data_IF_059724190343
#
_entry.id   IF_059724190343
#
_cell.length_a   1.000
_cell.length_b   1.000
_cell.length_c   1.000
_cell.angle_alpha   90.00
_cell.angle_beta   90.00
_cell.angle_gamma   90.00
#
_symmetry.space_group_name_H-M   'P 1'
#
loop_
_entity.id
_entity.type
_entity.pdbx_description
1 polymer ?
#
# COMPACT_ATOMS: atom_id res chain seq x y z
N UNK A 1 30.06 -11.38 9.97
CA UNK A 1 28.59 -11.29 10.75
C UNK A 1 28.97 -9.72 11.23
N UNK A 2 27.76 -9.57 10.84
CA UNK A 2 27.61 -7.73 11.21
C UNK A 2 26.08 -7.90 12.04
N UNK A 3 25.62 -7.24 13.10
CA UNK A 3 24.62 -6.94 13.73
C UNK A 3 24.50 -5.62 13.95
N UNK A 4 23.28 -4.55 13.85
CA UNK A 4 23.21 -3.19 13.97
C UNK A 4 22.63 -3.20 14.82
N UNK A 5 23.52 -2.37 15.87
CA UNK A 5 22.71 -1.71 17.05
C UNK A 5 21.69 -0.82 17.42
N UNK A 6 21.44 -0.21 16.37
CA UNK A 6 20.54 0.50 16.22
C UNK A 6 18.98 0.30 16.41
N UNK A 7 18.01 0.65 17.59
CA UNK A 7 16.75 -0.27 17.39
C UNK A 7 15.91 0.53 16.38
N UNK A 8 15.39 -0.55 15.95
CA UNK A 8 14.56 -0.35 14.71
C UNK A 8 13.33 -0.45 15.39
N UNK A 9 12.01 0.57 14.48
CA UNK A 9 10.85 0.57 15.29
C UNK A 9 9.98 0.52 14.30
N UNK A 10 8.86 0.05 15.12
CA UNK A 10 7.28 -0.47 14.25
C UNK A 10 6.21 0.79 14.99
N UNK A 11 5.16 0.49 14.08
CA UNK A 11 4.11 1.82 14.41
C UNK A 11 3.65 1.40 16.23
N UNK A 12 4.10 0.34 16.80
CA UNK A 12 3.14 0.35 17.98
C UNK A 12 4.01 0.87 19.06
N UNK A 13 5.84 1.19 18.94
CA UNK A 13 6.62 1.45 19.16
C UNK A 13 6.81 3.13 19.50
N UNK A 14 5.95 3.62 18.89
CA UNK A 14 5.72 5.48 19.04
C UNK A 14 4.23 6.02 18.98
N UNK A 15 4.23 7.43 19.70
CA UNK A 15 3.61 8.05 19.51
C UNK A 15 3.91 9.28 18.78
N UNK A 16 2.76 10.05 18.52
CA UNK A 16 3.13 11.67 18.45
C UNK A 16 2.96 12.21 19.80
N UNK A 17 4.26 13.09 19.64
CA UNK A 17 3.97 14.04 20.85
C UNK A 17 3.14 15.20 20.19
N UNK A 18 2.43 15.04 21.02
CA UNK A 18 1.13 16.57 20.84
C UNK A 18 2.16 18.12 20.78
N UNK A 19 1.57 18.90 19.46
CA UNK A 19 2.37 19.81 19.68
C UNK A 19 1.37 21.60 19.62
N UNK A 20 1.50 22.49 19.64
CA UNK A 20 0.61 24.04 19.92
C UNK A 20 0.42 23.55 18.29
N UNK A 21 -1.06 23.99 18.41
CA UNK A 21 -2.17 24.07 17.21
C UNK A 21 -2.52 25.40 17.21
N UNK A 22 -3.16 25.73 15.79
CA UNK A 22 -3.72 27.37 15.54
C UNK A 22 -4.70 26.47 14.82
N UNK A 23 -4.47 25.19 14.55
CA UNK A 23 -6.70 25.24 13.78
C UNK A 23 -7.38 24.67 15.26
N UNK A 24 -8.65 25.33 14.45
CA UNK A 24 -9.73 25.00 15.28
C UNK A 24 -10.64 24.14 14.96
N UNK A 25 -10.64 22.98 13.84
CA UNK A 25 -11.42 22.35 13.23
C UNK A 25 -10.63 21.51 12.55
N UNK A 26 -10.93 19.80 12.73
CA UNK A 26 -10.66 19.25 12.01
C UNK A 26 -10.80 19.50 10.44
N UNK A 27 -12.07 20.27 9.97
CA UNK A 27 -12.87 20.51 8.91
C UNK A 27 -11.42 21.54 7.78
N UNK A 28 -10.61 22.22 8.71
CA UNK A 28 -9.67 22.92 7.99
C UNK A 28 -8.35 22.37 7.79
N UNK A 29 -8.20 20.68 8.22
CA UNK A 29 -6.95 20.37 7.56
C UNK A 29 -7.37 19.50 5.94
N UNK A 30 -6.38 19.87 5.18
CA UNK A 30 -6.45 19.10 3.89
C UNK A 30 -5.58 17.98 3.82
N UNK A 31 -6.22 16.75 3.44
CA UNK A 31 -5.55 15.61 3.00
C UNK A 31 -5.42 15.31 1.43
N UNK A 32 -5.47 15.91 0.93
CA UNK A 32 -5.43 15.92 -0.59
C UNK A 32 -3.65 16.34 -1.13
N UNK A 33 -3.09 15.65 -1.58
CA UNK A 33 -1.57 16.19 -1.87
C UNK A 33 -1.27 16.49 -3.97
N UNK A 34 -0.57 16.53 -4.11
CA UNK A 34 -0.18 17.16 -5.52
C UNK A 34 1.28 16.21 -5.39
N UNK A 35 1.67 15.62 -6.37
CA UNK A 35 2.65 14.61 -7.12
C UNK A 35 3.37 15.28 -8.45
N UNK A 36 4.30 15.27 -8.46
CA UNK A 36 4.94 15.05 -9.83
C UNK A 36 6.34 13.70 -9.56
N UNK A 37 5.87 13.34 -10.64
CA UNK A 37 6.80 11.99 -10.65
C UNK A 37 7.79 12.12 -11.68
N UNK A 38 8.80 11.55 -11.04
CA UNK A 38 10.37 12.07 -11.78
C UNK A 38 10.65 11.53 -12.97
N UNK A 39 10.57 10.18 -13.55
CA UNK A 39 11.00 9.77 -14.68
C UNK A 39 9.52 10.44 -15.93
N UNK A 40 8.48 9.87 -15.62
CA UNK A 40 7.45 11.20 -16.62
C UNK A 40 6.70 11.69 -16.56
N UNK A 41 7.35 13.09 -15.22
CA UNK A 41 6.63 14.85 -15.27
C UNK A 41 5.48 14.54 -14.81
N UNK A 42 4.87 13.25 -15.04
CA UNK A 42 3.10 13.10 -14.58
C UNK A 42 2.70 13.69 -13.40
N UNK A 43 1.67 14.88 -13.49
CA UNK A 43 1.24 15.18 -12.22
C UNK A 43 -0.04 14.55 -11.95
N UNK A 44 -0.41 13.83 -10.71
CA UNK A 44 -1.54 13.17 -9.94
C UNK A 44 -1.90 14.00 -8.60
N UNK A 45 -3.20 14.57 -8.50
CA UNK A 45 -3.34 15.08 -6.80
C UNK A 45 -4.65 14.04 -6.38
N UNK A 46 -5.00 13.74 -5.22
CA UNK A 46 -5.69 13.18 -4.57
C UNK A 46 -5.12 13.02 -3.52
N UNK A 47 -5.81 11.97 -2.33
CA UNK A 47 -5.80 11.41 -0.91
C UNK A 47 -4.59 10.10 -1.23
N UNK A 48 -3.54 10.34 -0.67
CA UNK A 48 -2.19 9.49 -1.10
C UNK A 48 -2.62 7.83 -0.12
N UNK A 49 -3.39 7.27 -0.70
CA UNK A 49 -3.89 6.16 0.21
C UNK A 49 -3.94 5.26 -1.04
N UNK A 50 -3.99 4.18 -0.77
CA UNK A 50 -3.80 2.99 -1.84
C UNK A 50 -4.48 1.92 -1.22
N UNK A 51 -5.44 0.89 -1.49
CA UNK A 51 -5.85 0.00 -1.70
C UNK A 51 -4.76 -0.92 -2.06
N UNK A 52 -4.58 -2.43 -1.67
CA UNK A 52 -3.58 -3.35 -1.84
C UNK A 52 -3.96 -3.72 -3.12
N UNK A 53 -2.81 -4.36 -3.80
CA UNK A 53 -2.92 -5.58 -4.63
C UNK A 53 -3.49 -7.04 -4.73
N UNK A 54 -4.12 -7.31 -3.57
CA UNK A 54 -4.81 -8.29 -3.64
C UNK A 54 -5.76 -8.99 -3.65
N UNK A 55 -6.11 -9.61 -4.23
CA UNK A 55 -7.56 -10.69 -4.98
C UNK A 55 -8.52 -10.49 -3.98
N UNK A 56 -8.66 -10.34 -2.17
CA UNK A 56 -9.03 -9.79 -1.99
C UNK A 56 -9.60 -8.36 -1.29
N UNK A 57 -8.98 -7.41 -2.12
CA UNK A 57 -8.82 -6.21 -1.68
C UNK A 57 -8.99 -5.27 -2.62
N UNK A 58 -8.51 -5.19 -3.64
CA UNK A 58 -7.79 -4.45 -4.76
C UNK A 58 -8.50 -5.05 -6.13
N UNK A 59 -9.64 -4.82 -5.62
CA UNK A 59 -10.77 -5.28 -6.63
C UNK A 59 -11.15 -3.91 -7.27
N UNK A 60 -12.14 -4.37 -9.09
CA UNK A 60 -12.46 -3.23 -9.70
C UNK A 60 -13.91 -2.48 -8.84
N UNK A 61 -14.75 -2.83 -7.91
CA UNK A 61 -15.42 -2.36 -7.60
C UNK A 61 -14.86 -1.53 -6.34
N UNK A 62 -13.76 -2.05 -5.38
CA UNK A 62 -13.29 -0.65 -4.34
C UNK A 62 -11.87 0.02 -5.16
N UNK A 63 -11.77 0.33 -6.37
CA UNK A 63 -11.17 0.90 -7.26
C UNK A 63 -12.55 2.16 -7.82
N UNK A 64 -13.45 1.68 -8.11
CA UNK A 64 -14.62 2.52 -8.01
C UNK A 64 -14.97 3.50 -7.08
N UNK A 65 -14.95 3.09 -5.82
CA UNK A 65 -15.40 3.13 -4.51
C UNK A 65 -14.49 4.31 -4.34
N UNK A 66 -13.09 3.98 -3.92
CA UNK A 66 -12.23 4.67 -3.34
C UNK A 66 -11.67 5.60 -4.38
N UNK A 67 -11.97 6.08 -5.92
CA UNK A 67 -11.51 7.39 -6.90
C UNK A 67 -12.65 8.22 -5.98
N UNK A 68 -13.52 7.58 -6.04
CA UNK A 68 -14.76 8.75 -5.74
C UNK A 68 -14.71 9.40 -4.29
N UNK A 69 -12.98 9.18 -3.29
CA UNK A 69 -12.61 9.99 -1.93
C UNK A 69 -11.37 10.08 -2.77
N UNK A 70 -11.00 10.45 -3.97
CA UNK A 70 -9.49 10.64 -4.51
C UNK A 70 -8.69 10.11 -4.12
N UNK A 71 -8.87 8.55 -3.63
CA UNK A 71 -7.94 7.94 -3.10
C UNK A 71 -7.52 6.84 -4.60
N UNK A 72 -6.54 6.04 -4.19
CA UNK A 72 -6.23 5.26 -5.53
C UNK A 72 -6.73 3.44 -4.69
N UNK A 73 -5.93 2.90 -5.90
CA UNK A 73 -6.34 1.05 -5.97
C UNK A 73 -5.22 0.71 -7.14
N UNK A 74 -4.54 -0.46 -6.39
CA UNK A 74 -3.77 -1.23 -7.37
C UNK A 74 -4.36 -2.38 -7.34
N UNK A 75 -5.41 -2.35 -8.54
CA UNK A 75 -6.08 -3.58 -8.92
C UNK A 75 -5.06 -4.78 -9.14
N UNK A 76 -5.70 -6.04 -8.45
CA UNK A 76 -4.91 -7.28 -8.49
C UNK A 76 -4.56 -7.63 -10.06
N UNK A 77 -3.56 -8.82 -10.70
CA UNK A 77 -3.37 -8.51 -11.98
C UNK A 77 -4.55 -10.07 -11.99
N UNK A 78 -5.07 -10.50 -11.60
CA UNK A 78 -5.92 -12.21 -11.92
C UNK A 78 -7.24 -11.30 -12.32
N UNK A 79 -7.51 -10.43 -12.86
CA UNK A 79 -8.36 -10.04 -13.91
C UNK A 79 -8.09 -10.66 -15.15
N UNK A 80 -9.13 -10.80 -15.99
CA UNK A 80 -8.86 -11.42 -17.60
C UNK A 80 -8.92 -9.69 -18.07
N UNK A 81 -8.55 -10.02 -19.56
CA UNK A 81 -8.58 -8.50 -20.53
C UNK A 81 -9.98 -8.30 -20.70
N UNK A 82 -10.90 -9.16 -21.06
CA UNK A 82 -12.21 -8.89 -21.62
C UNK A 82 -12.74 -8.46 -20.01
N UNK A 83 -12.73 -8.64 -18.78
CA UNK A 83 -12.99 -7.80 -17.19
C UNK A 83 -12.61 -6.32 -17.75
N UNK A 84 -11.02 -6.41 -17.34
CA UNK A 84 -10.11 -5.23 -17.66
C UNK A 84 -10.97 -4.61 -18.53
N UNK A 85 -11.25 -4.91 -20.03
CA UNK A 85 -12.27 -3.84 -20.81
C UNK A 85 -13.40 -3.40 -20.45
N UNK A 86 -14.40 -4.45 -20.23
CA UNK A 86 -15.81 -3.90 -19.32
C UNK A 86 -15.70 -2.89 -17.98
N UNK A 87 -14.80 -3.11 -17.59
CA UNK A 87 -14.18 -1.76 -16.38
C UNK A 87 -13.91 -0.84 -16.80
N UNK A 88 -13.05 -0.57 -17.91
CA UNK A 88 -12.35 0.59 -18.64
C UNK A 88 -13.53 1.39 -19.29
N UNK A 89 -14.60 0.17 -20.02
CA UNK A 89 -15.34 1.14 -20.94
C UNK A 89 -17.00 1.30 -19.81
N UNK A 90 -17.41 0.79 -18.53
CA UNK A 90 -18.10 1.45 -17.97
C UNK A 90 -17.53 2.22 -16.90
N UNK A 91 -16.21 2.68 -16.66
CA UNK A 91 -15.82 3.79 -15.91
C UNK A 91 -15.51 4.98 -16.06
N UNK A 92 -15.82 6.55 -15.79
CA UNK A 92 -15.35 7.33 -16.02
C UNK A 92 -14.07 7.56 -16.28
N UNK A 93 -13.21 8.10 -17.09
CA UNK A 93 -11.87 8.18 -17.56
C UNK A 93 -11.40 8.88 -16.17
N UNK A 94 -12.07 10.01 -15.50
CA UNK A 94 -11.44 10.58 -14.49
C UNK A 94 -11.18 9.85 -13.52
N UNK A 95 -11.96 8.50 -12.88
CA UNK A 95 -11.75 7.76 -12.03
C UNK A 95 -10.55 6.83 -12.58
N UNK A 96 -10.35 6.31 -13.83
CA UNK A 96 -9.48 5.74 -13.79
C UNK A 96 -7.80 5.94 -13.77
N UNK A 97 -7.84 7.35 -13.64
CA UNK A 97 -6.61 8.47 -13.17
C UNK A 97 -6.17 7.92 -11.75
N UNK A 98 -7.22 7.26 -11.03
CA UNK A 98 -6.72 6.49 -9.55
C UNK A 98 -6.76 5.34 -9.23
N UNK A 99 -6.22 4.16 -10.64
CA UNK A 99 -6.31 3.10 -10.64
C UNK A 99 -4.61 2.52 -11.00
N UNK A 100 -3.92 1.53 -10.43
CA UNK A 100 -2.96 1.19 -10.80
C UNK A 100 -3.64 -0.39 -11.49
N UNK A 101 -2.44 -0.82 -12.36
CA UNK A 101 -2.55 -2.04 -13.05
C UNK A 101 -1.22 -2.77 -12.97
N UNK A 102 -1.39 -4.03 -11.47
CA UNK A 102 -0.56 -4.53 -11.03
C UNK A 102 0.00 -5.61 -12.20
N UNK A 103 1.12 -5.89 -11.80
CA UNK A 103 1.61 -6.83 -12.53
C UNK A 103 2.95 -8.25 -11.46
N UNK A 104 2.93 -9.11 -12.29
CA UNK A 104 4.26 -9.65 -11.86
C UNK A 104 5.21 -9.58 -13.02
N UNK A 105 6.57 -10.18 -12.39
CA UNK A 105 7.83 -10.37 -13.93
C UNK A 105 7.76 -11.54 -14.78
N UNK A 106 6.75 -11.75 -15.10
CA UNK A 106 6.69 -12.58 -16.40
C UNK A 106 6.05 -12.05 -17.19
N UNK A 107 6.86 -13.02 -18.63
CA UNK A 107 6.83 -12.92 -19.48
C UNK A 107 4.75 -12.21 -20.26
N UNK A 108 4.27 -13.47 -19.97
CA UNK A 108 2.89 -13.41 -19.63
C UNK A 108 2.79 -12.31 -19.01
N UNK A 109 2.02 -11.70 -17.78
CA UNK A 109 2.66 -10.67 -16.91
C UNK A 109 2.43 -9.34 -17.63
N UNK A 110 4.11 -8.91 -18.33
CA UNK A 110 4.04 -8.19 -18.86
C UNK A 110 3.32 -7.76 -20.40
N UNK A 111 3.09 -8.56 -21.03
CA UNK A 111 2.54 -8.96 -22.41
C UNK A 111 1.05 -8.38 -21.80
N UNK A 112 0.44 -8.85 -20.40
CA UNK A 112 -1.25 -8.82 -20.47
C UNK A 112 -1.42 -7.36 -19.76
N UNK A 113 -0.32 -6.95 -19.20
CA UNK A 113 -0.04 -5.54 -18.67
C UNK A 113 -0.08 -4.52 -19.79
N UNK A 114 0.65 -4.58 -21.29
CA UNK A 114 0.93 -3.69 -22.10
C UNK A 114 -0.58 -3.45 -22.71
N UNK A 115 -1.26 -4.95 -22.56
CA UNK A 115 -2.85 -4.66 -23.43
C UNK A 115 -3.90 -3.99 -22.52
N UNK A 116 -3.70 -3.97 -21.24
CA UNK A 116 -4.52 -3.35 -20.49
C UNK A 116 -4.44 -1.79 -20.49
N UNK A 117 -2.47 -1.36 -20.48
CA UNK A 117 -2.76 -0.04 -20.84
C UNK A 117 -3.16 1.00 -21.72
N UNK A 118 -3.65 0.02 -23.02
CA UNK A 118 -3.49 0.26 -24.32
C UNK A 118 -4.95 0.41 -24.53
N UNK A 119 -5.65 -0.18 -23.36
CA UNK A 119 -7.45 0.10 -23.49
C UNK A 119 -7.31 1.37 -23.09
N UNK A 120 -6.97 2.16 -22.19
CA UNK A 120 -7.35 3.66 -22.26
C UNK A 120 -5.99 4.42 -21.61
N UNK A 121 -5.77 5.64 -22.43
CA UNK A 121 -4.72 6.46 -21.76
C UNK A 121 -4.83 7.48 -20.69
N UNK A 122 -6.45 7.45 -19.65
CA UNK A 122 -6.08 7.57 -18.52
C UNK A 122 -5.57 6.27 -17.27
N UNK A 123 -4.92 5.63 -17.85
CA UNK A 123 -4.78 4.15 -16.65
C UNK A 123 -3.43 4.61 -17.30
N UNK A 124 -2.53 5.48 -16.12
CA UNK A 124 -1.09 5.74 -16.25
C UNK A 124 0.12 5.01 -15.03
N UNK A 125 -0.59 4.34 -14.21
CA UNK A 125 -0.13 3.69 -13.29
C UNK A 125 0.38 2.20 -13.40
N UNK A 126 1.01 1.93 -12.90
CA UNK A 126 1.55 0.48 -13.03
C UNK A 126 2.25 -0.06 -11.87
N UNK A 127 2.20 -1.21 -10.72
CA UNK A 127 2.19 -1.24 -9.82
C UNK A 127 3.17 -3.43 -10.03
N UNK A 128 4.30 -2.80 -10.14
CA UNK A 128 5.24 -3.79 -10.24
C UNK A 128 5.71 -4.76 -8.33
N UNK A 129 4.68 -5.58 -8.83
CA UNK A 129 4.49 -6.39 -7.31
C UNK A 129 5.56 -7.37 -6.91
N UNK A 130 6.51 -8.14 -5.97
CA UNK A 130 7.49 -8.61 -6.08
C UNK A 130 7.44 -8.93 -4.54
N UNK A 131 7.18 -10.19 -3.71
CA UNK A 131 7.58 -10.63 -2.30
C UNK A 131 9.51 -10.35 -1.92
N UNK A 132 10.03 -10.76 -2.99
CA UNK A 132 11.56 -10.11 -2.90
C UNK A 132 11.97 -8.99 -3.51
N UNK A 133 12.36 -7.79 -3.47
CA UNK A 133 12.82 -7.07 -4.82
C UNK A 133 14.24 -6.62 -5.04
N UNK A 134 14.86 -7.73 -3.85
CA UNK A 134 16.26 -7.37 -3.74
C UNK A 134 17.08 -8.49 -5.41
N UNK A 135 16.40 -8.94 -5.69
CA UNK A 135 17.15 -9.59 -7.26
C UNK A 135 17.37 -9.21 -8.26
N UNK A 136 18.80 -9.20 -8.77
CA UNK A 136 19.23 -8.47 -10.13
C UNK A 136 17.55 -8.63 -11.10
N UNK A 137 17.22 -9.84 -11.26
CA UNK A 137 16.24 -9.66 -12.07
C UNK A 137 14.70 -9.22 -11.91
N UNK A 138 14.83 -8.79 -11.06
CA UNK A 138 13.65 -7.76 -10.54
C UNK A 138 14.21 -6.30 -11.25
N UNK A 139 15.25 -6.18 -10.78
CA UNK A 139 15.96 -4.51 -11.34
C UNK A 139 16.02 -4.44 -12.72
N UNK A 140 16.07 -5.55 -13.46
CA UNK A 140 16.13 -5.67 -15.02
C UNK A 140 14.83 -5.44 -15.35
N UNK A 141 13.65 -6.02 -14.66
CA UNK A 141 12.52 -6.04 -15.18
C UNK A 141 12.20 -4.66 -15.07
N UNK A 142 12.41 -4.18 -13.73
CA UNK A 142 12.17 -2.41 -13.76
C UNK A 142 12.80 -1.63 -14.60
N UNK A 143 13.92 -1.74 -15.44
CA UNK A 143 14.30 -1.42 -16.48
C UNK A 143 13.58 -1.24 -17.43
N UNK A 144 13.30 -3.01 -17.73
CA UNK A 144 12.39 -3.45 -19.16
C UNK A 144 10.81 -2.81 -19.37
N UNK A 145 10.53 -2.81 -18.20
CA UNK A 145 8.68 -1.65 -18.54
C UNK A 145 9.33 -0.64 -18.03
N UNK A 146 10.58 0.42 -17.48
CA UNK A 146 10.60 1.81 -17.97
C UNK A 146 11.18 1.97 -19.21
N UNK A 147 11.29 1.05 -20.38
CA UNK A 147 11.50 1.26 -21.43
C UNK A 147 10.36 1.13 -22.63
N UNK A 148 9.22 -0.17 -21.95
CA UNK A 148 8.56 -0.51 -22.67
C UNK A 148 7.10 0.49 -22.65
N UNK A 149 6.98 1.06 -21.28
CA UNK A 149 6.54 2.05 -20.81
C UNK A 149 6.37 3.87 -20.24
N UNK A 150 7.37 4.47 -21.30
CA UNK A 150 8.01 5.44 -20.70
C UNK A 150 7.37 7.08 -19.96
N UNK A 151 5.90 6.91 -20.37
CA UNK A 151 5.22 7.59 -19.85
C UNK A 151 4.20 7.35 -19.18
N UNK A 152 4.28 5.90 -18.31
CA UNK A 152 3.83 5.68 -16.88
C UNK A 152 4.60 5.56 -16.03
N UNK A 153 3.69 5.79 -14.50
CA UNK A 153 4.15 5.90 -13.17
C UNK A 153 4.49 4.70 -13.32
N UNK A 154 5.31 4.33 -12.75
CA UNK A 154 5.71 2.73 -12.11
C UNK A 154 6.08 2.67 -10.54
N UNK A 155 4.97 2.13 -9.90
CA UNK A 155 5.25 1.73 -8.38
C UNK A 155 6.35 0.37 -8.52
N UNK A 156 7.49 -0.06 -7.75
CA UNK A 156 7.82 -1.00 -7.93
C UNK A 156 8.28 -1.54 -6.29
N UNK A 157 8.28 -2.92 -6.16
CA UNK A 157 8.80 -3.36 -4.72
C UNK A 157 8.23 -4.75 -4.51
N UNK A 158 8.86 -5.77 -3.33
CA UNK A 158 8.78 -4.74 -2.00
C UNK A 158 10.67 -4.52 -1.29
N UNK A 159 10.77 -3.80 -1.02
CA UNK A 159 12.13 -3.18 -0.69
C UNK A 159 12.08 -2.93 1.02
N UNK A 160 13.39 -2.58 1.82
CA UNK A 160 13.46 -1.91 2.91
C UNK A 160 14.75 -1.51 3.50
N UNK A 161 15.38 -1.12 2.40
CA UNK A 161 16.76 -0.78 2.78
C UNK A 161 16.92 0.65 1.57
N UNK A 162 17.64 1.79 2.22
CA UNK A 162 17.42 3.26 1.11
C UNK A 162 18.28 2.75 -0.14
N UNK A 163 19.34 1.62 -0.04
CA UNK A 163 20.47 1.64 -1.14
C UNK A 163 19.38 0.25 -1.84
N UNK A 164 18.17 0.06 -2.02
CA UNK A 164 17.48 -0.37 -3.02
C UNK A 164 16.27 0.49 -3.22
N UNK A 165 15.90 0.91 -2.46
CA UNK A 165 15.45 2.40 -2.94
C UNK A 165 16.22 2.90 -4.02
N UNK A 166 17.28 2.98 -4.02
CA UNK A 166 18.07 3.92 -4.94
C UNK A 166 18.00 3.22 -5.79
N UNK A 167 18.32 2.29 -6.10
CA UNK A 167 18.55 1.22 -7.18
C UNK A 167 17.41 0.98 -8.14
N UNK A 168 16.22 0.92 -6.93
CA UNK A 168 14.91 0.89 -8.30
C UNK A 168 14.59 2.38 -8.85
N UNK A 169 14.63 3.47 -8.13
CA UNK A 169 14.73 4.66 -8.84
C UNK A 169 15.74 4.67 -9.87
N UNK A 170 17.16 5.07 -9.65
CA UNK A 170 18.00 4.70 -10.70
C UNK A 170 17.57 4.10 -11.92
N UNK A 171 17.06 2.67 -11.94
CA UNK A 171 16.19 1.53 -12.63
C UNK A 171 15.25 2.04 -13.41
N UNK A 172 14.70 3.14 -13.01
CA UNK A 172 13.25 4.15 -13.71
C UNK A 172 11.89 3.82 -13.13
N UNK A 173 11.67 3.81 -10.93
CA UNK A 173 10.64 3.59 -10.53
C UNK A 173 10.34 4.94 -10.19
N UNK A 174 9.16 5.58 -10.28
CA UNK A 174 9.17 6.65 -9.72
C UNK A 174 8.35 6.56 -8.07
N UNK A 175 7.81 5.61 -7.77
CA UNK A 175 7.37 5.15 -6.28
C UNK A 175 8.08 3.73 -6.07
N UNK A 176 8.76 3.77 -4.97
CA UNK A 176 9.01 2.44 -4.11
C UNK A 176 7.92 1.68 -2.88
N UNK A 177 7.87 0.55 -3.02
CA UNK A 177 6.88 -0.08 -2.16
C UNK A 177 7.78 -0.93 -1.49
N UNK A 178 7.44 -0.25 0.07
CA UNK A 178 8.20 0.06 1.16
C UNK A 178 7.48 -1.11 2.32
N UNK A 179 8.38 -2.56 2.05
CA UNK A 179 7.40 -3.02 3.48
C UNK A 179 8.18 -5.00 3.18
N UNK A 180 8.78 -5.47 3.97
CA UNK A 180 8.45 -7.00 3.91
C UNK A 180 8.68 -7.17 5.25
N UNK A 181 7.39 -8.16 5.47
CA UNK A 181 6.93 -8.88 6.63
C UNK A 181 6.01 -8.31 7.31
N UNK A 182 5.76 -6.92 7.42
CA UNK A 182 4.58 -5.94 8.56
C UNK A 182 3.41 -6.11 8.31
N UNK A 183 2.91 -7.02 6.83
CA UNK A 183 1.25 -7.32 7.10
C UNK A 183 1.07 -8.15 7.87
N UNK A 184 -0.16 -7.79 8.64
CA UNK A 184 -1.48 -8.42 9.24
C UNK A 184 -1.77 -10.07 8.85
N UNK A 185 -1.66 -10.55 7.44
CA UNK A 185 -1.61 -11.83 7.14
C UNK A 185 -0.05 -12.17 6.55
N UNK A 186 0.84 -11.79 6.75
CA UNK A 186 2.04 -12.06 6.25
C UNK A 186 2.89 -12.67 7.12
N UNK A 187 3.56 -14.18 6.92
CA UNK A 187 4.32 -14.93 7.73
C UNK A 187 5.91 -15.04 7.63
N UNK A 188 6.59 -14.20 6.82
CA UNK A 188 7.98 -13.79 6.14
C UNK A 188 8.24 -13.73 7.33
N UNK A 189 8.71 -13.26 7.92
CA UNK A 189 9.43 -13.16 9.64
C UNK A 189 9.71 -14.25 9.90
N UNK A 190 8.17 -15.13 9.99
CA UNK A 190 8.51 -16.54 11.10
C UNK A 190 8.88 -17.54 10.47
N UNK A 191 8.68 -17.54 8.90
CA UNK A 191 8.78 -18.53 7.88
C UNK A 191 10.16 -18.69 7.57
N UNK A 192 11.16 -17.18 7.16
CA UNK A 192 12.16 -16.60 6.88
C UNK A 192 13.32 -16.34 7.99
N UNK A 193 12.51 -15.75 8.92
CA UNK A 193 13.52 -15.04 9.63
C UNK A 193 13.77 -13.67 9.35
N UNK A 194 13.88 -12.94 7.59
CA UNK A 194 13.47 -11.52 7.07
C UNK A 194 12.31 -10.76 7.38
N UNK A 195 13.14 -9.65 7.59
CA UNK A 195 11.58 -8.34 7.91
C UNK A 195 12.63 -7.36 7.89
N UNK A 196 11.70 -6.52 8.30
CA UNK A 196 12.27 -4.42 8.69
C UNK A 196 11.08 -4.50 9.43
N UNK A 197 11.27 -3.72 11.02
CA UNK A 197 10.23 -2.64 11.35
C UNK A 197 9.93 -1.63 10.58
N UNK A 198 8.40 -1.27 10.58
CA UNK A 198 7.90 -0.83 9.14
C UNK A 198 7.96 0.86 9.49
N UNK A 199 7.93 1.64 10.48
CA UNK A 199 8.55 2.85 10.27
C UNK A 199 9.53 3.22 10.62
N UNK A 200 10.41 2.58 11.35
CA UNK A 200 12.43 2.72 10.96
C UNK A 200 12.03 2.28 9.08
N UNK A 201 12.03 1.23 8.57
CA UNK A 201 12.08 1.21 7.25
C UNK A 201 11.38 2.22 6.40
N UNK A 202 10.11 2.50 6.90
CA UNK A 202 9.77 3.85 5.94
C UNK A 202 10.85 5.35 5.69
N UNK A 203 11.33 5.72 7.19
CA UNK A 203 12.07 6.74 7.59
C UNK A 203 13.23 6.79 6.74
N UNK A 204 13.95 5.70 7.13
CA UNK A 204 15.18 5.50 5.99
C UNK A 204 14.90 5.45 4.88
N UNK A 205 13.92 4.62 3.84
CA UNK A 205 13.54 4.51 2.35
C UNK A 205 13.29 5.87 2.42
N UNK A 206 12.28 6.67 2.92
CA UNK A 206 11.88 8.49 2.45
C UNK A 206 13.02 8.79 2.36
N UNK A 207 14.35 8.71 3.12
CA UNK A 207 15.35 10.18 3.30
C UNK A 207 15.96 9.63 1.58
N UNK A 208 16.25 8.29 1.60
CA UNK A 208 16.87 7.51 -0.01
C UNK A 208 16.09 8.12 -0.99
N UNK A 209 14.72 8.14 -0.80
CA UNK A 209 13.74 8.32 -2.34
C UNK A 209 13.77 9.82 -2.36
N UNK A 210 13.88 10.64 -1.49
CA UNK A 210 13.50 11.76 -1.79
C UNK A 210 14.79 12.92 -1.88
N UNK A 211 15.98 12.30 -1.91
CA UNK A 211 17.15 12.53 -2.23
C UNK A 211 17.14 12.81 -3.88
N UNK A 212 16.76 11.61 -4.07
CA UNK A 212 16.54 11.34 -5.65
C UNK A 212 15.33 11.78 -6.20
N UNK A 213 14.80 12.42 -5.66
CA UNK A 213 13.16 13.18 -6.44
C UNK A 213 12.47 11.84 -6.29
N UNK A 214 12.46 10.93 -6.22
CA UNK A 214 11.40 9.97 -6.32
C UNK A 214 10.60 9.77 -5.23
N UNK A 215 10.02 8.76 -4.90
CA UNK A 215 8.58 8.96 -3.80
C UNK A 215 8.72 7.38 -3.35
N UNK A 216 7.97 7.63 -1.99
CA UNK A 216 8.01 5.70 -1.23
C UNK A 216 6.02 5.54 -1.24
N UNK A 217 5.76 4.83 -1.00
CA UNK A 217 4.22 4.01 -0.54
C UNK A 217 4.98 3.08 0.71
N UNK A 218 4.60 3.48 1.80
CA UNK A 218 4.98 2.45 3.27
C UNK A 218 3.57 1.11 2.95
N UNK A 219 3.56 0.25 2.49
CA UNK A 219 3.45 -1.32 2.62
C UNK A 219 2.91 -1.97 3.67
N UNK A 220 1.90 -2.25 4.27
CA UNK A 220 1.63 -3.07 5.53
C UNK A 220 1.66 -2.16 6.89
N UNK A 221 1.46 -3.09 7.69
CA UNK A 221 1.91 -2.34 9.36
C UNK A 221 0.81 -1.82 9.74
N UNK A 222 -0.16 -1.20 8.68
CA UNK A 222 -0.86 -0.10 10.09
C UNK A 222 -2.40 -1.12 10.51
N UNK A 223 -2.80 -1.35 11.41
CA UNK A 223 -4.24 -1.97 11.98
C UNK A 223 -4.69 -0.66 12.51
N UNK A 224 -4.79 0.65 12.50
CA UNK A 224 -5.44 1.86 13.01
C UNK A 224 -5.18 3.23 12.29
N UNK A 225 -5.91 4.50 12.10
CA UNK A 225 -6.30 5.10 11.81
C UNK A 225 -4.51 5.78 12.42
N UNK A 226 -4.51 5.78 13.73
CA UNK A 226 -3.51 6.00 14.09
C UNK A 226 -1.88 5.70 13.28
N UNK A 227 -1.80 4.45 13.00
CA UNK A 227 -0.48 3.79 12.23
C UNK A 227 -0.76 4.34 10.42
N UNK A 228 -1.25 4.60 10.06
CA UNK A 228 -1.65 5.83 8.97
C UNK A 228 -1.23 6.59 8.86
N UNK A 229 -1.30 7.52 9.97
CA UNK A 229 -1.09 9.08 10.24
C UNK A 229 0.45 8.53 10.48
N UNK A 230 1.16 7.95 11.56
CA UNK A 230 2.39 7.52 11.68
C UNK A 230 3.26 7.12 10.26
N UNK A 231 2.85 6.08 9.28
CA UNK A 231 3.54 6.71 8.16
C UNK A 231 3.42 7.64 7.32
N UNK A 232 2.76 8.53 7.19
CA UNK A 232 2.92 9.95 6.47
C UNK A 232 3.74 10.24 7.71
N UNK A 233 3.95 10.59 8.72
CA UNK A 233 4.87 11.30 9.36
C UNK A 233 6.13 10.64 9.78
N UNK A 234 6.28 9.43 9.37
CA UNK A 234 7.61 9.04 8.92
C UNK A 234 8.18 9.26 7.71
N UNK A 235 7.26 9.98 6.61
CA UNK A 235 7.92 10.06 5.55
C UNK A 235 7.34 9.44 4.51
N UNK A 236 6.85 8.63 4.46
CA UNK A 236 5.62 8.13 3.28
C UNK A 236 4.96 9.14 2.50
N UNK A 237 5.25 9.08 1.17
CA UNK A 237 4.53 9.90 0.61
C UNK A 237 2.52 9.23 0.25
N UNK A 238 2.94 7.67 0.27
CA UNK A 238 1.94 7.12 -0.13
C UNK A 238 1.85 6.08 1.47
N UNK A 239 0.38 5.45 1.50
CA UNK A 239 0.40 4.45 2.11
C UNK A 239 -0.82 3.38 1.52
N UNK A 240 -0.28 2.03 1.63
CA UNK A 240 -0.97 0.94 1.23
C UNK A 240 -1.73 0.22 2.13
N UNK A 241 -2.69 -0.16 1.93
CA UNK A 241 -3.55 -0.88 3.08
C UNK A 241 -3.90 -2.03 2.46
N UNK A 242 -4.24 -3.24 2.98
CA UNK A 242 -4.74 -4.33 2.95
C UNK A 242 -5.58 -4.40 3.88
N UNK A 243 -5.22 -4.87 5.37
CA UNK A 243 -6.59 -5.21 6.01
C UNK A 243 -7.45 -4.46 6.99
N UNK A 244 -6.89 -3.37 6.87
CA UNK A 244 -7.86 -2.30 7.16
C UNK A 244 -9.07 -1.91 6.16
N UNK A 245 -8.82 -2.47 4.93
CA UNK A 245 -9.87 -2.40 3.58
C UNK A 245 -10.56 -4.11 3.41
N UNK A 246 -9.96 -4.72 4.25
CA UNK A 246 -10.56 -6.10 3.79
C UNK A 246 -11.85 -6.52 4.45
N UNK A 247 -12.40 -7.15 3.96
CA UNK A 247 -14.01 -8.00 4.43
C UNK A 247 -14.96 -6.93 4.28
N UNK A 248 -14.99 -5.54 3.36
CA UNK A 248 -16.04 -5.24 2.95
C UNK A 248 -16.56 -5.59 1.44
N UNK A 249 -17.84 -4.78 1.81
CA UNK A 249 -18.63 -5.16 0.24
C UNK A 249 -17.84 -5.34 -1.00
N UNK A 250 -16.87 -3.84 -1.28
CA UNK A 250 -15.91 -3.93 -2.69
C UNK A 250 -14.99 -5.03 -2.43
N UNK A 251 -14.71 -5.72 -1.49
CA UNK A 251 -13.47 -6.95 -1.83
C UNK A 251 -14.15 -8.40 -2.50
N UNK A 252 -13.46 -8.52 -3.20
CA UNK A 252 -13.29 -9.79 -4.31
C UNK A 252 -13.38 -11.19 -2.97
N UNK A 253 -13.63 -10.73 -2.12
CA UNK A 253 -13.34 -12.22 -0.80
C UNK A 253 -14.74 -12.80 -1.14
N UNK A 254 -14.57 -14.41 -0.54
CA UNK A 254 -15.68 -15.66 -0.35
C UNK A 254 -16.31 -14.98 1.23
N UNK A 255 -17.61 -14.71 0.97
CA UNK A 255 -18.79 -14.92 2.40
C UNK A 255 -18.81 -15.92 2.54
N UNK A 256 -18.69 -16.59 3.99
CA UNK A 256 -18.61 -17.65 4.64
C UNK A 256 -19.82 -17.04 6.12
N UNK A 257 -20.75 -18.04 6.06
CA UNK A 257 -21.47 -18.19 7.28
C UNK A 257 -20.67 -18.86 8.60
N UNK A 258 -20.71 -18.16 9.82
CA UNK A 258 -19.86 -19.03 10.87
C UNK A 258 -20.92 -18.76 11.62
N UNK A 259 -21.67 -19.86 12.42
CA UNK A 259 -22.82 -19.47 13.40
C UNK A 259 -23.83 -18.60 13.28
N UNK A 260 -23.87 -17.99 12.37
CA UNK A 260 -25.01 -17.51 11.52
C UNK A 260 -24.38 -15.64 11.61
N UNK A 261 -23.34 -15.83 11.47
CA UNK A 261 -22.81 -14.27 11.00
C UNK A 261 -21.80 -14.55 10.00
N UNK A 262 -22.19 -13.16 9.27
CA UNK A 262 -21.32 -13.15 8.08
C UNK A 262 -19.59 -13.01 7.77
N UNK A 263 -18.88 -13.98 7.74
CA UNK A 263 -17.73 -13.42 7.28
C UNK A 263 -16.69 -13.65 5.90
N UNK A 264 -15.50 -13.10 5.76
CA UNK A 264 -15.01 -13.10 4.58
C UNK A 264 -13.25 -13.17 4.94
N UNK A 265 -13.06 -14.50 4.05
CA UNK A 265 -11.56 -15.08 3.74
C UNK A 265 -11.00 -13.70 3.92
N UNK A 266 -9.62 -13.48 4.44
CA UNK A 266 -8.88 -12.49 3.85
C UNK A 266 -7.15 -13.42 4.31
N UNK A 267 -6.18 -13.30 3.33
CA UNK A 267 -5.58 -14.29 2.86
C UNK A 267 -3.94 -13.16 2.47
N UNK A 268 -2.48 -13.29 2.99
CA UNK A 268 -1.83 -12.93 2.12
C UNK A 268 -1.47 -13.89 0.80
N UNK A 269 -1.23 -12.90 -0.45
CA UNK A 269 -0.85 -13.25 -1.69
C UNK A 269 0.23 -14.42 -1.92
N UNK A 270 1.26 -14.51 -0.85
CA UNK A 270 2.00 -15.82 -1.13
C UNK A 270 1.48 -17.30 0.20
N UNK A 271 0.16 -16.83 0.93
CA UNK A 271 -0.45 -18.28 1.42
C UNK A 271 -1.00 -19.69 0.52
N UNK A 272 -0.96 -20.30 0.81
CA UNK A 272 -1.59 -21.36 0.62
C UNK A 272 -2.65 -21.28 -0.51
N UNK A 273 -3.63 -20.82 0.53
CA UNK A 273 -4.95 -20.45 -0.66
C UNK A 273 -4.74 -19.43 -1.79
N UNK A 274 -3.79 -18.42 -1.54
CA UNK A 274 -3.30 -17.68 -3.01
C UNK A 274 -2.87 -18.56 -3.95
N UNK A 275 -1.85 -19.58 -3.35
CA UNK A 275 -1.43 -20.30 -4.74
C UNK A 275 -1.99 -21.60 -5.10
N UNK A 276 -3.09 -22.15 -4.68
CA UNK A 276 -4.30 -23.17 -4.63
C UNK A 276 -4.77 -21.99 -5.63
N UNK A 277 -5.42 -21.51 -5.63
CA UNK A 277 -5.90 -20.86 -6.63
C UNK A 277 -5.85 -20.20 -7.50
N UNK A 278 -4.15 -19.65 -7.26
CA UNK A 278 -3.38 -18.77 -9.05
C UNK A 278 -2.43 -19.86 -9.53
N UNK A 279 -2.19 -20.63 -8.94
CA UNK A 279 -0.66 -20.74 -9.16
C UNK A 279 -0.66 -22.66 -9.38
N UNK A 280 -1.65 -22.99 -8.98
CA UNK A 280 -2.17 -24.60 -8.68
C UNK A 280 -1.35 -25.48 -7.37
N UNK A 281 -0.97 -24.79 -6.47
CA UNK A 281 -0.69 -24.75 -5.33
C UNK A 281 0.82 -24.57 -4.87
N UNK A 282 1.46 -24.91 -3.81
CA UNK A 282 2.11 -24.76 -3.09
C UNK A 282 3.59 -25.52 -3.76
N UNK A 283 4.71 -24.80 -4.39
CA UNK A 283 5.51 -25.75 -4.76
C UNK A 283 6.28 -26.88 -3.46
N UNK A 284 6.70 -27.97 -3.69
CA UNK A 284 7.95 -28.57 -2.60
C UNK A 284 9.15 -27.53 -2.01
N UNK A 285 9.55 -27.09 -3.19
CA UNK A 285 10.41 -26.22 -2.45
C UNK A 285 10.52 -24.83 -1.87
N UNK A 286 8.97 -24.54 -1.93
CA UNK A 286 8.58 -23.08 -1.31
C UNK A 286 7.55 -23.04 -0.41
N UNK A 287 8.23 -22.15 0.78
CA UNK A 287 6.95 -21.92 1.86
C UNK A 287 5.92 -21.29 1.58
N UNK A 288 4.96 -21.55 2.37
CA UNK A 288 4.53 -20.45 2.58
C UNK A 288 4.34 -19.03 3.46
N UNK A 289 4.21 -18.50 2.62
CA UNK A 289 4.64 -16.65 3.80
C UNK A 289 3.45 -16.26 3.72
N UNK A 290 2.01 -16.37 3.88
CA UNK A 290 0.73 -16.16 4.40
C UNK A 290 -0.10 -16.67 4.81
N UNK A 291 -1.35 -16.02 6.09
CA UNK A 291 -2.06 -16.97 6.54
C UNK A 291 -3.39 -16.64 6.03
N UNK A 292 -4.47 -17.58 6.33
CA UNK A 292 -5.67 -17.71 5.77
C UNK A 292 -6.59 -16.83 6.98
N UNK A 293 -7.26 -16.37 6.87
CA UNK A 293 -8.08 -15.44 8.53
C UNK A 293 -9.66 -15.09 8.24
N UNK A 294 -10.62 -15.55 8.81
CA UNK A 294 -12.17 -15.40 8.81
C UNK A 294 -12.19 -13.90 9.07
N UNK A 295 -12.84 -12.54 8.70
CA UNK A 295 -12.91 -10.99 8.96
C UNK A 295 -14.23 -11.07 9.10
N UNK A 296 -15.11 -10.64 10.24
CA UNK A 296 -16.10 -10.22 10.13
C UNK A 296 -16.80 -9.53 9.25
N UNK A 297 -17.46 -9.70 8.47
CA UNK A 297 -18.02 -8.48 7.44
C UNK A 297 -18.54 -7.44 7.62
N UNK A 298 -18.15 -6.39 6.63
CA UNK A 298 -18.30 -4.73 7.45
C UNK A 298 -18.87 -4.00 6.79
N UNK A 299 -19.56 -4.53 5.97
CA UNK A 299 -20.58 -4.07 5.30
C UNK A 299 -19.62 -2.87 4.34
N UNK A 300 -20.04 -1.70 3.75
CA UNK A 300 -19.80 -0.58 2.56
C UNK A 300 -18.26 0.06 3.37
N UNK A 301 -17.04 -0.39 2.34
CA UNK A 301 -15.91 0.46 2.87
C UNK A 301 -15.77 2.01 3.03
N UNK A 302 -16.81 2.65 2.67
CA UNK A 302 -17.33 4.18 3.09
C UNK A 302 -16.61 4.68 4.44
N UNK A 303 -17.24 3.83 5.18
CA UNK A 303 -17.47 4.13 7.07
C UNK A 303 -16.16 3.70 7.41
N UNK A 304 -15.11 2.41 6.45
CA UNK A 304 -13.56 2.28 7.02
C UNK A 304 -12.99 3.70 6.84
N UNK A 305 -13.16 3.87 5.23
CA UNK A 305 -12.38 5.04 4.60
C UNK A 305 -12.74 6.48 5.47
N UNK A 306 -13.89 7.13 6.16
CA UNK A 306 -13.94 7.83 6.53
C UNK A 306 -13.32 7.88 7.80
N UNK A 307 -13.56 6.60 8.60
CA UNK A 307 -12.80 6.52 9.73
C UNK A 307 -11.30 6.71 9.97
N UNK A 308 -11.03 6.24 8.63
CA UNK A 308 -9.08 6.40 8.55
C UNK A 308 -8.87 7.64 8.23
N UNK A 309 -9.89 8.49 7.46
CA UNK A 309 -9.20 10.03 6.98
C UNK A 309 -9.51 10.96 8.06
N UNK A 310 -10.70 10.51 9.08
CA UNK A 310 -11.06 11.54 10.29
C UNK A 310 -9.84 11.10 11.03
N UNK A 311 -9.41 10.04 11.04
CA UNK A 311 -7.87 9.81 12.32
C UNK A 311 -7.11 10.19 11.90
N UNK A 312 -6.14 11.05 10.59
CA UNK A 312 -5.23 11.14 10.17
C UNK A 312 -6.19 12.37 10.33
N UNK A 313 -6.96 13.34 10.02
CA UNK A 313 -7.44 14.29 9.74
C UNK A 313 -6.97 14.90 11.46
N UNK A 314 -7.26 14.02 12.41
CA UNK A 314 -7.16 14.50 13.69
C UNK A 314 -5.87 14.39 14.38
N UNK A 315 -4.73 13.28 14.08
CA UNK A 315 -3.46 14.02 14.03
C UNK A 315 -2.98 14.81 13.77
N UNK A 316 -2.94 15.21 12.61
CA UNK A 316 -3.06 16.95 11.65
C UNK A 316 -3.09 18.32 12.72
N UNK A 317 -4.34 18.01 13.29
CA UNK A 317 -4.90 18.85 14.42
C UNK A 317 -3.97 18.70 15.47
N UNK A 318 -3.34 17.85 15.91
CA UNK A 318 -2.70 17.47 17.02
C UNK A 318 -1.35 17.95 16.59
N UNK A 319 -0.81 18.39 15.94
CA UNK A 319 0.60 18.60 15.90
C UNK A 319 0.94 19.52 14.81
N UNK A 320 -0.86 20.40 14.73
CA UNK A 320 -1.02 21.51 13.88
C UNK A 320 -0.38 21.56 12.50
N UNK A 321 -0.91 20.59 11.72
CA UNK A 321 -0.69 20.59 10.16
C UNK A 321 -2.08 20.27 9.45
N UNK A 322 -1.70 21.73 8.66
CA UNK A 322 -3.26 22.47 8.06
C UNK A 322 -3.44 21.49 6.67
N UNK A 323 -1.81 20.69 6.14
CA UNK A 323 -2.06 20.28 4.98
C UNK A 323 -1.49 19.03 5.37
N UNK A 324 -1.61 17.89 5.15
CA UNK A 324 -0.80 15.93 5.03
C UNK A 324 0.52 16.54 4.63
N UNK A 325 1.23 17.06 3.49
CA UNK A 325 2.70 17.17 3.13
C UNK A 325 3.14 17.81 4.47
N UNK A 326 2.72 18.32 5.54
CA UNK A 326 3.15 19.32 6.61
C UNK A 326 4.00 18.48 7.37
N UNK A 327 2.92 16.91 7.92
CA UNK A 327 2.69 16.13 9.09
C UNK A 327 4.27 15.65 9.39
N UNK A 328 4.64 15.11 8.23
CA UNK A 328 6.09 14.47 8.02
C UNK A 328 7.28 15.78 9.23
N UNK A 329 7.20 16.96 8.74
CA UNK A 329 8.03 18.17 8.95
C UNK A 329 7.62 18.85 10.35
N UNK A 330 6.13 18.19 11.26
CA UNK A 330 5.81 19.16 12.25
C UNK A 330 5.33 17.40 13.06
N UNK A 331 6.18 16.27 12.55
CA UNK A 331 6.21 14.95 13.54
C UNK A 331 7.61 15.25 14.35
N UNK A 332 6.81 15.31 15.74
CA UNK A 332 7.86 14.62 16.61
C UNK A 332 7.18 12.87 17.55
N UNK A 333 8.57 12.19 17.07
CA UNK A 333 8.05 10.89 17.78
C UNK A 333 8.21 10.46 18.93
N UNK A 334 7.73 9.55 19.69
CA UNK A 334 8.13 9.47 21.34
C UNK A 334 8.29 8.05 21.47
N UNK A 335 9.24 7.20 22.18
CA UNK A 335 9.13 5.47 22.18
C UNK A 335 8.23 5.86 23.33
N UNK A 336 7.41 4.33 23.45
CA UNK A 336 6.68 4.25 23.94
C UNK A 336 6.73 2.42 24.27
N UNK A 337 6.06 1.83 25.33
CA UNK A 337 6.34 0.87 25.91
C UNK A 337 4.51 0.09 25.53
N UNK A 338 3.75 0.53 26.14
CA UNK A 338 2.18 1.00 25.69
C UNK A 338 1.34 2.23 24.60
N UNK A 339 0.38 1.65 23.90
CA UNK A 339 -0.25 2.65 23.10
C UNK A 339 -2.04 2.77 23.66
N UNK A 340 -2.19 1.25 24.39
CA UNK A 340 -3.63 0.92 24.33
C UNK A 340 -4.03 1.36 25.15
N UNK A 341 -5.26 2.21 25.71
CA UNK A 341 -5.65 1.48 27.07
C UNK A 341 -7.16 0.35 26.57
N UNK A 342 -6.69 -0.99 27.37
CA UNK A 342 -7.37 -2.06 27.61
C UNK A 342 -8.34 -2.28 28.79
N UNK A 343 -8.73 -1.29 29.20
CA UNK A 343 -9.66 -1.49 30.70
C UNK A 343 -10.72 -1.76 30.32
N UNK A 344 -11.18 -1.63 28.87
CA UNK A 344 -12.56 -1.92 28.86
C UNK A 344 -12.67 -3.19 27.61
N UNK A 345 -11.35 -3.65 27.50
CA UNK A 345 -11.13 -4.44 26.17
C UNK A 345 -10.96 -3.89 24.67
N UNK A 346 -10.39 -4.62 23.57
CA UNK A 346 -10.16 -3.89 22.46
C UNK A 346 -12.09 -3.24 21.78
N UNK A 347 -11.30 -2.47 21.25
CA UNK A 347 -12.61 -1.87 20.19
C UNK A 347 -12.70 -2.75 18.70
#
# INVERSE_FOLDING_TARGET
MRIEEDLKLGFKDVLFRPKRSTLKSRSQVSLTRQFTFKHTQTQWQGVPVIAANMDTVGSFAMARTLAGFEMMTAVHKHYSLEQWQAFVNETDPALLGHVMVSTGTSAEDFAKTRQILAMSEALRFICVDVANGYSEHFVEFVRKIREACPNHVILAGNVVTGEMVEELILSGADIVKVGIGPGSVCTTRVKTGVGYPQLSAIIECADAAHGLGGQIVGDGGCTSPGDVAKAFGGGADFVMLGGMLAAHEECGGEIVDVDGEPFMKFYGMSSSSAMDKHAGGVAEYRASEGKTVLLPYRGPVENAVRDILGGVRSTCTYVGASQLKELTKRTTFIRVREQENNVYGKE
#
